data_IF_076404988191
#
_entry.id   IF_076404988191
#
_cell.length_a   1.000
_cell.length_b   1.000
_cell.length_c   1.000
_cell.angle_alpha   90.00
_cell.angle_beta   90.00
_cell.angle_gamma   90.00
#
_symmetry.space_group_name_H-M   'P 1'
#
loop_
_entity.id
_entity.type
_entity.pdbx_description
1 polymer ?
#
# COMPACT_ATOMS: atom_id res chain seq x y z
N UNK A 1 -48.30 48.04 -86.91
CA UNK A 1 -46.95 47.22 -86.40
C UNK A 1 -45.95 47.79 -85.95
N UNK A 2 -45.29 47.47 -84.84
CA UNK A 2 -45.35 45.76 -84.28
C UNK A 2 -45.13 45.99 -82.70
N UNK A 3 -45.50 44.86 -82.05
CA UNK A 3 -45.48 44.82 -80.58
C UNK A 3 -43.74 44.39 -80.04
N UNK A 4 -44.03 43.76 -78.83
CA UNK A 4 -42.75 43.10 -78.17
C UNK A 4 -41.76 43.90 -77.92
N UNK A 5 -40.86 44.16 -76.46
CA UNK A 5 -41.29 43.31 -75.32
C UNK A 5 -40.75 44.32 -73.72
N UNK A 6 -41.52 44.94 -73.35
CA UNK A 6 -40.55 44.41 -71.88
C UNK A 6 -41.25 43.02 -71.51
N UNK A 7 -40.36 42.82 -70.42
CA UNK A 7 -39.98 43.19 -68.85
C UNK A 7 -39.20 43.43 -67.75
N UNK A 8 -39.21 43.33 -66.79
CA UNK A 8 -38.78 43.43 -65.29
C UNK A 8 -38.12 43.95 -64.92
N UNK A 9 -38.09 44.16 -63.58
CA UNK A 9 -37.49 44.79 -62.34
C UNK A 9 -36.31 44.65 -62.14
N UNK A 10 -35.53 45.32 -61.91
CA UNK A 10 -34.25 44.58 -60.57
C UNK A 10 -34.48 44.34 -59.38
N UNK A 11 -34.18 43.17 -58.90
CA UNK A 11 -34.45 42.59 -57.00
C UNK A 11 -33.15 41.91 -56.47
N UNK A 12 -32.06 42.29 -56.18
CA UNK A 12 -31.43 41.82 -55.27
C UNK A 12 -32.09 41.23 -54.26
N UNK A 13 -32.12 39.75 -54.37
CA UNK A 13 -32.15 38.94 -53.54
C UNK A 13 -31.38 37.62 -52.80
N UNK A 14 -30.01 38.09 -52.52
CA UNK A 14 -29.36 36.52 -51.90
C UNK A 14 -29.95 35.94 -51.29
N UNK A 15 -30.48 34.41 -51.58
CA UNK A 15 -30.64 33.66 -49.90
C UNK A 15 -29.06 33.27 -49.67
N UNK A 16 -28.63 33.43 -48.70
CA UNK A 16 -28.15 32.50 -47.39
C UNK A 16 -28.30 31.10 -47.88
N UNK A 17 -27.46 30.62 -48.52
CA UNK A 17 -26.69 28.88 -47.98
C UNK A 17 -25.94 28.89 -47.00
N UNK A 18 -25.90 29.76 -46.17
CA UNK A 18 -24.47 30.01 -45.08
C UNK A 18 -24.63 28.73 -44.12
N UNK A 19 -25.38 27.96 -43.63
CA UNK A 19 -26.11 27.21 -42.97
C UNK A 19 -25.19 25.46 -42.83
N UNK A 20 -24.75 25.38 -43.77
CA UNK A 20 -24.39 23.56 -44.24
C UNK A 20 -22.78 23.40 -44.32
N UNK A 21 -21.98 24.56 -44.00
CA UNK A 21 -20.48 24.30 -43.56
C UNK A 21 -19.60 24.46 -41.88
N UNK A 22 -20.66 24.85 -41.14
CA UNK A 22 -20.70 24.69 -39.41
C UNK A 22 -20.34 23.26 -38.99
N UNK A 23 -21.73 22.29 -40.03
CA UNK A 23 -22.00 20.94 -39.46
C UNK A 23 -20.78 19.99 -38.94
N UNK A 24 -19.63 20.21 -39.99
CA UNK A 24 -18.34 19.37 -40.20
C UNK A 24 -16.92 20.30 -38.89
N UNK A 25 -16.97 21.14 -38.67
CA UNK A 25 -15.91 21.40 -38.10
C UNK A 25 -16.34 21.26 -36.32
N UNK A 26 -17.61 21.48 -36.05
CA UNK A 26 -18.25 21.39 -34.66
C UNK A 26 -17.83 19.63 -33.94
N UNK A 27 -18.37 18.53 -35.28
CA UNK A 27 -18.55 17.22 -34.98
C UNK A 27 -17.20 17.01 -34.41
N UNK A 28 -15.62 17.22 -35.06
CA UNK A 28 -14.10 17.03 -34.56
C UNK A 28 -14.27 17.78 -33.67
N UNK A 29 -14.41 18.79 -32.92
CA UNK A 29 -14.27 19.27 -31.62
C UNK A 29 -15.12 18.24 -30.31
N UNK A 30 -16.32 18.25 -30.78
CA UNK A 30 -17.38 17.14 -30.38
C UNK A 30 -16.28 15.98 -29.67
N UNK A 31 -15.88 15.07 -31.16
CA UNK A 31 -15.29 13.85 -30.41
C UNK A 31 -13.80 14.39 -30.06
N UNK A 32 -13.26 14.74 -30.15
CA UNK A 32 -11.97 15.66 -29.45
C UNK A 32 -12.21 15.43 -28.27
N UNK A 33 -13.33 16.71 -27.81
CA UNK A 33 -13.68 16.68 -26.57
C UNK A 33 -14.16 15.23 -25.56
N UNK A 34 -15.15 14.33 -26.39
CA UNK A 34 -15.65 13.26 -25.76
C UNK A 34 -13.92 12.22 -25.75
N UNK A 35 -13.81 12.18 -26.43
CA UNK A 35 -12.22 10.98 -26.44
C UNK A 35 -11.12 11.68 -25.40
N UNK A 36 -10.88 13.45 -25.15
CA UNK A 36 -10.30 12.91 -23.88
C UNK A 36 -10.83 13.28 -22.61
N UNK A 37 -12.41 13.19 -22.73
CA UNK A 37 -13.39 12.99 -21.30
C UNK A 37 -13.18 11.74 -20.97
N UNK A 38 -13.47 10.45 -22.60
CA UNK A 38 -13.36 9.28 -22.60
C UNK A 38 -11.79 8.82 -21.63
N UNK A 39 -10.68 9.43 -22.26
CA UNK A 39 -8.89 8.99 -21.38
C UNK A 39 -8.93 9.08 -20.20
N UNK A 40 -9.88 10.74 -19.84
CA UNK A 40 -10.12 11.06 -18.53
C UNK A 40 -10.37 10.29 -17.54
N UNK A 41 -11.63 9.74 -18.01
CA UNK A 41 -12.27 8.50 -17.17
C UNK A 41 -11.75 7.03 -17.05
N UNK A 42 -11.07 6.52 -18.42
CA UNK A 42 -9.87 5.60 -17.75
C UNK A 42 -8.86 5.81 -17.04
N UNK A 43 -8.22 6.87 -16.96
CA UNK A 43 -7.10 7.22 -16.56
C UNK A 43 -7.39 7.46 -15.12
N UNK A 44 -8.50 7.68 -14.46
CA UNK A 44 -9.22 7.74 -13.21
C UNK A 44 -9.22 6.39 -12.89
N UNK A 45 -10.11 5.55 -13.85
CA UNK A 45 -10.24 4.42 -13.43
C UNK A 45 -9.16 3.28 -12.75
N UNK A 46 -8.23 3.33 -14.26
CA UNK A 46 -7.08 2.97 -13.84
C UNK A 46 -6.11 2.93 -12.37
N UNK A 47 -5.95 4.50 -11.98
CA UNK A 47 -5.80 4.83 -10.54
C UNK A 47 -6.64 4.51 -9.47
N UNK A 48 -7.78 4.12 -9.73
CA UNK A 48 -8.63 3.40 -8.35
C UNK A 48 -8.43 2.59 -8.35
N UNK A 49 -8.81 1.34 -9.16
CA UNK A 49 -7.77 0.04 -9.25
C UNK A 49 -6.84 -0.21 -8.67
N UNK A 50 -5.54 0.71 -8.71
CA UNK A 50 -4.29 0.63 -8.38
C UNK A 50 -3.99 1.15 -7.16
N UNK A 51 -5.06 1.47 -6.69
CA UNK A 51 -4.71 2.28 -5.16
C UNK A 51 -4.99 0.99 -3.63
N UNK A 52 -6.17 0.11 -4.07
CA UNK A 52 -6.09 -1.00 -3.35
C UNK A 52 -5.02 -1.97 -2.96
N UNK A 53 -4.10 -2.01 -4.25
CA UNK A 53 -3.00 -2.83 -4.56
C UNK A 53 -1.95 -2.41 -3.52
N UNK A 54 -1.80 -1.10 -3.52
CA UNK A 54 -0.38 -0.98 -2.75
C UNK A 54 -1.13 -0.85 -1.35
N UNK A 55 -2.48 -0.73 -0.71
CA UNK A 55 -2.67 -1.03 0.33
C UNK A 55 -2.58 -2.01 1.09
N UNK A 56 -3.23 -3.38 0.09
CA UNK A 56 -2.52 -4.87 0.44
C UNK A 56 -0.69 -5.31 0.39
N UNK A 57 0.16 -4.34 -0.23
CA UNK A 57 1.70 -4.21 -0.21
C UNK A 57 1.68 -3.90 1.15
N UNK A 58 1.54 -2.70 1.29
CA UNK A 58 1.73 -2.59 2.80
C UNK A 58 1.28 -2.83 4.07
N UNK A 59 0.42 -3.65 3.99
CA UNK A 59 -0.39 -4.38 5.40
C UNK A 59 0.55 -5.83 5.22
N UNK A 60 0.77 -6.32 3.91
CA UNK A 60 1.87 -7.06 4.45
C UNK A 60 3.39 -7.35 4.48
N UNK A 61 4.07 -6.48 3.79
CA UNK A 61 5.11 -5.70 4.36
C UNK A 61 4.79 -5.32 6.33
N UNK A 62 4.53 -4.80 6.68
CA UNK A 62 3.97 -4.70 8.16
C UNK A 62 3.34 -5.90 8.51
N UNK A 63 2.76 -7.23 8.31
CA UNK A 63 2.54 -8.47 8.61
C UNK A 63 3.63 -8.69 8.78
N UNK A 64 4.70 -8.78 7.97
CA UNK A 64 6.42 -9.29 7.59
C UNK A 64 7.25 -8.78 9.13
N UNK A 65 7.03 -7.76 9.05
CA UNK A 65 8.01 -6.53 9.78
C UNK A 65 7.91 -7.62 11.24
N UNK A 66 6.09 -7.19 11.63
CA UNK A 66 5.89 -8.14 12.69
C UNK A 66 6.06 -9.35 13.11
N UNK A 67 5.85 -10.48 11.93
CA UNK A 67 6.55 -11.56 12.11
C UNK A 67 8.36 -11.73 12.47
N UNK A 68 8.69 -11.05 11.75
CA UNK A 68 10.00 -10.99 11.54
C UNK A 68 10.48 -10.57 13.03
N UNK A 69 9.83 -9.61 13.54
CA UNK A 69 10.22 -8.75 15.03
C UNK A 69 9.87 -9.91 16.00
N UNK A 70 9.31 -10.36 16.32
CA UNK A 70 8.53 -11.77 16.59
C UNK A 70 9.47 -13.12 16.69
N UNK A 71 10.16 -13.47 15.43
CA UNK A 71 10.99 -14.30 15.42
C UNK A 71 12.21 -14.17 16.11
N UNK A 72 12.72 -12.64 15.45
CA UNK A 72 14.18 -12.58 15.89
C UNK A 72 14.35 -12.26 17.51
N UNK A 73 12.92 -11.89 18.74
CA UNK A 73 12.95 -11.95 19.79
C UNK A 73 12.86 -13.39 20.10
N UNK A 74 11.77 -14.08 19.69
CA UNK A 74 11.96 -16.07 19.96
C UNK A 74 13.59 -16.14 19.82
N UNK A 75 14.17 -16.07 18.98
CA UNK A 75 15.70 -16.58 18.84
C UNK A 75 16.78 -15.79 19.71
N UNK A 76 16.61 -14.71 20.21
CA UNK A 76 17.29 -14.14 21.15
C UNK A 76 17.11 -14.83 22.63
N UNK A 77 15.65 -15.25 23.11
CA UNK A 77 15.58 -15.91 24.30
C UNK A 77 16.44 -17.60 24.38
N UNK A 78 15.45 -18.14 23.10
CA UNK A 78 15.85 -19.26 22.93
C UNK A 78 18.16 -19.32 22.82
N UNK A 79 18.41 -18.82 22.61
CA UNK A 79 20.18 -18.13 22.56
C UNK A 79 20.36 -18.47 24.00
N UNK A 80 19.67 -17.16 24.96
CA UNK A 80 19.79 -16.90 26.12
C UNK A 80 19.76 -18.39 26.73
N UNK A 81 18.45 -19.22 26.84
CA UNK A 81 18.25 -19.69 27.71
C UNK A 81 18.98 -21.12 27.06
N UNK A 82 19.78 -21.38 25.70
CA UNK A 82 20.52 -22.14 25.39
C UNK A 82 21.91 -22.18 26.03
N UNK A 83 22.47 -20.73 26.04
CA UNK A 83 23.37 -20.63 26.79
C UNK A 83 23.53 -20.88 28.52
N UNK A 84 22.47 -20.53 28.56
CA UNK A 84 22.16 -21.02 30.26
C UNK A 84 22.06 -22.77 30.91
N UNK A 85 21.70 -23.40 29.69
CA UNK A 85 21.36 -24.27 29.56
C UNK A 85 23.47 -25.05 29.41
N UNK A 86 23.85 -24.74 28.72
CA UNK A 86 25.05 -24.85 28.50
C UNK A 86 26.09 -24.93 29.61
N UNK A 87 26.22 -23.69 30.27
CA UNK A 87 26.53 -22.99 31.64
C UNK A 87 26.20 -24.50 32.50
N UNK A 88 24.81 -24.32 32.63
CA UNK A 88 24.99 -25.55 33.78
C UNK A 88 24.86 -26.87 33.25
N UNK A 89 25.34 -27.29 32.15
CA UNK A 89 25.71 -28.63 32.34
C UNK A 89 27.17 -29.21 31.77
N UNK A 90 28.00 -27.49 31.85
CA UNK A 90 29.17 -27.47 31.56
C UNK A 90 30.16 -27.00 32.74
N UNK A 91 29.50 -26.21 33.45
CA UNK A 91 30.25 -25.64 34.59
C UNK A 91 29.33 -26.07 35.76
N UNK A 92 30.36 -26.83 36.89
CA UNK A 92 29.82 -27.14 37.58
C UNK A 92 29.64 -26.29 38.77
N UNK A 93 30.72 -25.31 38.57
CA UNK A 93 30.39 -24.04 39.73
C UNK A 93 28.81 -23.43 39.68
N UNK A 94 29.02 -23.05 38.31
CA UNK A 94 27.57 -22.59 38.04
C UNK A 94 26.36 -23.69 38.17
N UNK A 95 26.59 -24.56 38.03
CA UNK A 95 25.34 -25.33 38.58
C UNK A 95 25.55 -25.14 40.09
N UNK A 96 26.15 -25.83 40.34
CA UNK A 96 26.22 -25.68 42.20
C UNK A 96 25.51 -23.88 42.72
N UNK A 97 25.92 -22.53 41.92
CA UNK A 97 25.44 -21.74 42.14
C UNK A 97 23.75 -21.80 42.25
N UNK A 98 23.38 -22.03 41.19
CA UNK A 98 21.89 -22.31 40.80
C UNK A 98 21.56 -23.02 41.53
N UNK A 99 21.81 -24.45 41.68
CA UNK A 99 21.63 -25.40 43.04
C UNK A 99 21.54 -24.65 44.17
N UNK A 100 22.13 -23.87 44.97
CA UNK A 100 22.21 -23.46 46.14
C UNK A 100 20.70 -22.28 46.19
N UNK A 101 21.01 -21.39 44.83
CA UNK A 101 20.51 -20.20 44.72
C UNK A 101 18.47 -20.41 44.34
N UNK A 102 18.67 -21.20 43.88
CA UNK A 102 17.14 -21.79 43.54
C UNK A 102 16.27 -22.85 44.20
N UNK A 103 17.29 -24.05 44.16
CA UNK A 103 16.92 -25.05 45.12
C UNK A 103 16.66 -25.40 46.43
N UNK A 104 17.91 -24.70 46.72
CA UNK A 104 18.14 -24.94 48.35
C UNK A 104 18.88 -25.11 48.73
N UNK A 105 19.70 -25.90 47.83
CA UNK A 105 20.18 -27.46 48.02
C UNK A 105 22.11 -27.18 48.18
N UNK A 106 22.28 -28.17 49.00
CA UNK A 106 23.66 -27.91 49.79
C UNK A 106 24.40 -29.05 50.03
N UNK A 107 25.54 -29.05 49.90
CA UNK A 107 26.26 -30.50 50.09
C UNK A 107 26.17 -31.28 51.43
N UNK A 108 26.21 -32.20 50.84
CA UNK A 108 25.65 -33.77 52.22
C UNK A 108 27.26 -33.13 53.53
N UNK A 109 26.38 -32.27 54.69
CA UNK A 109 27.49 -32.23 55.33
C UNK A 109 28.39 -30.61 55.65
N UNK A 110 27.69 -29.78 55.12
CA UNK A 110 28.07 -28.75 55.01
C UNK A 110 26.74 -28.19 55.98
N UNK A 111 27.68 -26.83 56.94
CA UNK A 111 26.71 -25.91 58.15
C UNK A 111 26.27 -24.81 57.35
N UNK A 112 24.97 -24.59 57.17
CA UNK A 112 23.96 -23.68 56.65
C UNK A 112 23.85 -22.67 57.57
N UNK A 113 24.18 -21.16 57.16
CA UNK A 113 23.68 -20.17 58.05
C UNK A 113 22.45 -19.36 57.31
N UNK A 114 21.33 -19.05 58.17
CA UNK A 114 20.32 -18.10 57.50
C UNK A 114 20.28 -16.77 58.06
N UNK A 115 20.77 -16.04 57.43
CA UNK A 115 19.87 -14.55 58.30
C UNK A 115 19.06 -14.05 58.13
N UNK A 116 18.12 -14.22 59.26
CA UNK A 116 16.53 -13.87 58.41
C UNK A 116 16.52 -12.38 59.43
N UNK A 117 16.39 -11.63 58.70
CA UNK A 117 16.16 -9.62 59.43
C UNK A 117 14.55 -9.67 59.57
N UNK A 118 14.25 -9.57 60.84
CA UNK A 118 13.11 -8.65 61.34
C UNK A 118 12.70 -7.48 61.20
#
# INVERSE_FOLDING_TARGET
MAQSHNPVQPSRKRPTTRHLRARTTGIRIVNRAAFSIFLLIGCVAMGVLSVPQMRTLRSLEEELARANAQESHVLSQREQKRRELTALRDDPAYLELVARDRLDLYRTGERVYRIMND
#
